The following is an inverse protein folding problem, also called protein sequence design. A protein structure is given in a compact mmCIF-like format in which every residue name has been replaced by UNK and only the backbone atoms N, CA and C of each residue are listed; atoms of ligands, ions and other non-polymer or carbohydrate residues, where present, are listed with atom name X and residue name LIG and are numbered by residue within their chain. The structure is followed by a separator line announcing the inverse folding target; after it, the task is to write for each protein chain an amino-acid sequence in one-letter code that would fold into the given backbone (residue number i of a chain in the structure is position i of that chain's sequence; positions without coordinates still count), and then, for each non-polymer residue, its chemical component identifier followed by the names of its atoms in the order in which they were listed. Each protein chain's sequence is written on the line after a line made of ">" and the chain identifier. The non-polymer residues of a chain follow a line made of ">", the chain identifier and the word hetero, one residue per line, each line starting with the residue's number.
data_IF_333529762975
#
_entry.id   IF_333529762975
#
_cell.length_a   1.000
_cell.length_b   1.000
_cell.length_c   1.000
_cell.angle_alpha   90.00
_cell.angle_beta   90.00
_cell.angle_gamma   90.00
#
_symmetry.space_group_name_H-M   'P 1'
#
loop_
_entity.id
_entity.type
_entity.pdbx_description
1 polymer ?
#
# COMPACT_ATOMS: atom_id res chain seq x y z
N UNK A 1 14.35 1.59 -8.90
CA UNK A 1 14.08 2.60 -8.94
C UNK A 1 13.66 2.79 -7.36
N UNK A 2 12.88 2.99 -6.75
CA UNK A 2 12.70 3.93 -4.89
C UNK A 2 12.94 3.00 -4.15
N UNK A 3 13.07 1.86 -3.87
CA UNK A 3 13.16 0.70 -2.91
C UNK A 3 14.32 1.29 -2.23
N UNK A 4 15.06 2.06 -2.73
CA UNK A 4 16.79 2.45 -2.29
C UNK A 4 16.75 3.42 -1.01
N UNK A 5 15.58 4.11 -0.93
CA UNK A 5 15.37 5.37 -0.73
C UNK A 5 15.90 5.72 0.73
N UNK A 6 15.06 4.71 1.51
CA UNK A 6 15.63 4.28 3.32
C UNK A 6 16.86 4.48 3.76
N UNK A 7 17.74 3.89 2.55
CA UNK A 7 19.22 3.65 2.66
C UNK A 7 20.13 5.03 2.59
N UNK A 8 19.39 5.92 1.63
CA UNK A 8 20.09 7.51 1.19
C UNK A 8 21.00 8.37 1.73
N UNK A 9 20.43 8.02 3.51
CA UNK A 9 21.06 9.20 4.39
C UNK A 9 22.14 8.42 4.51
N UNK A 10 22.33 7.28 5.06
CA UNK A 10 23.45 5.90 4.81
C UNK A 10 25.01 5.90 3.86
N UNK A 11 23.91 6.26 2.40
CA UNK A 11 25.13 5.96 1.62
C UNK A 11 25.62 7.35 1.34
N UNK A 12 24.45 8.59 1.53
CA UNK A 12 25.08 9.76 1.70
C UNK A 12 26.64 10.00 2.20
N UNK A 13 26.91 9.58 3.26
CA UNK A 13 28.29 9.92 3.87
C UNK A 13 28.93 9.41 3.39
N UNK A 14 29.26 8.12 3.14
CA UNK A 14 30.03 7.68 2.07
C UNK A 14 30.39 8.58 0.60
N UNK A 15 29.42 9.01 0.18
CA UNK A 15 29.53 9.62 -1.18
C UNK A 15 30.17 11.32 -1.09
N UNK A 16 29.87 11.23 0.44
CA UNK A 16 30.31 13.15 0.69
C UNK A 16 31.75 12.56 0.97
N UNK A 17 32.36 12.13 1.73
CA UNK A 17 33.32 12.01 2.41
C UNK A 17 34.15 12.77 1.94
N UNK A 18 34.78 13.40 2.50
CA UNK A 18 35.87 14.31 1.79
C UNK A 18 37.01 13.66 1.63
N UNK A 19 37.86 13.02 1.19
CA UNK A 19 38.97 12.83 0.80
C UNK A 19 39.55 13.37 -1.25
N UNK A 20 40.28 14.47 -0.38
CA UNK A 20 41.23 14.92 -1.47
C UNK A 20 42.22 13.81 -1.92
N UNK A 21 41.94 12.81 -2.72
CA UNK A 21 42.23 11.59 -3.29
C UNK A 21 42.59 11.90 -4.77
N UNK A 22 44.10 12.87 -4.80
CA UNK A 22 44.90 13.12 -6.08
C UNK A 22 44.75 11.90 -7.14
N UNK A 23 44.52 10.36 -7.22
CA UNK A 23 44.54 9.40 -7.54
C UNK A 23 42.99 9.18 -8.59
N UNK A 24 42.58 9.65 -8.25
CA UNK A 24 40.82 9.30 -8.62
C UNK A 24 40.88 10.97 -9.92
N UNK A 25 41.24 11.93 -9.20
CA UNK A 25 41.43 13.23 -9.82
C UNK A 25 41.93 12.94 -11.43
N UNK A 26 43.20 12.37 -10.91
CA UNK A 26 44.09 12.18 -11.89
C UNK A 26 43.73 11.32 -13.29
N UNK A 27 43.03 10.07 -12.62
CA UNK A 27 42.13 9.27 -13.34
C UNK A 27 40.97 9.77 -14.36
N UNK A 28 40.46 10.37 -13.62
CA UNK A 28 39.09 11.72 -14.22
C UNK A 28 39.59 12.66 -15.05
N UNK A 29 40.88 13.00 -15.29
CA UNK A 29 41.32 14.05 -15.70
C UNK A 29 41.80 13.41 -16.94
N UNK A 30 42.22 12.05 -17.04
CA UNK A 30 42.01 11.11 -18.26
C UNK A 30 40.95 10.62 -18.59
N UNK A 31 40.11 10.32 -18.37
CA UNK A 31 38.75 9.85 -18.55
C UNK A 31 37.77 11.21 -19.09
N UNK A 32 38.23 12.25 -18.50
CA UNK A 32 37.21 13.46 -19.14
C UNK A 32 38.11 14.31 -20.38
N UNK A 33 39.27 13.69 -20.91
CA UNK A 33 40.39 14.53 -21.64
C UNK A 33 40.22 15.91 -21.45
N UNK A 34 40.87 16.11 -20.10
CA UNK A 34 40.63 17.18 -19.31
C UNK A 34 42.31 17.57 -19.40
N UNK A 35 42.76 18.89 -20.11
CA UNK A 35 44.25 19.45 -19.97
C UNK A 35 44.03 20.55 -18.53
N UNK A 36 45.37 20.16 -18.18
CA UNK A 36 45.52 20.68 -16.76
C UNK A 36 45.17 22.31 -16.99
N UNK A 37 43.83 22.92 -17.08
CA UNK A 37 43.40 24.31 -17.36
C UNK A 37 42.72 24.59 -16.06
N UNK A 38 43.73 26.00 -15.46
CA UNK A 38 43.89 26.21 -13.74
C UNK A 38 42.17 26.47 -13.72
N UNK A 39 40.98 26.24 -14.00
CA UNK A 39 39.85 26.21 -13.32
C UNK A 39 39.51 25.10 -12.91
N UNK A 40 38.76 25.18 -11.98
CA UNK A 40 38.32 23.71 -11.51
C UNK A 40 37.20 23.37 -12.28
N UNK A 41 37.32 22.10 -12.71
CA UNK A 41 36.24 21.38 -13.95
C UNK A 41 35.23 21.23 -12.89
N UNK A 42 33.99 21.19 -13.09
CA UNK A 42 33.24 20.57 -12.12
C UNK A 42 32.38 19.23 -12.34
N UNK A 43 33.23 19.22 -13.74
CA UNK A 43 32.86 17.32 -13.93
C UNK A 43 33.86 16.63 -13.27
N UNK A 44 35.27 17.29 -13.46
CA UNK A 44 36.12 16.36 -12.49
C UNK A 44 35.93 16.44 -11.08
N UNK A 45 35.52 17.13 -10.39
CA UNK A 45 34.88 16.80 -9.08
C UNK A 45 33.69 15.88 -9.28
N UNK A 46 32.72 15.48 -9.90
CA UNK A 46 31.75 14.76 -9.65
C UNK A 46 32.45 13.69 -10.37
N UNK A 47 32.96 13.24 -11.61
CA UNK A 47 33.75 12.25 -11.76
C UNK A 47 34.78 11.54 -10.37
N UNK A 48 35.76 12.36 -10.00
CA UNK A 48 36.29 11.84 -8.73
C UNK A 48 35.54 11.40 -7.48
N UNK A 49 34.27 12.10 -7.38
CA UNK A 49 33.87 11.52 -6.06
C UNK A 49 32.85 10.30 -6.83
N UNK A 50 31.95 10.07 -7.57
CA UNK A 50 32.11 9.14 -8.36
C UNK A 50 32.64 7.65 -8.55
N UNK A 51 33.77 8.11 -8.94
CA UNK A 51 35.14 6.70 -8.81
C UNK A 51 35.48 6.38 -7.03
N UNK A 52 35.55 7.69 -6.22
CA UNK A 52 36.05 6.57 -4.83
C UNK A 52 34.49 6.18 -4.23
N UNK A 53 33.40 6.94 -4.38
CA UNK A 53 31.89 5.97 -4.19
C UNK A 53 32.10 4.54 -4.60
N UNK A 54 32.27 4.45 -6.06
CA UNK A 54 32.29 3.03 -6.69
C UNK A 54 33.39 2.14 -6.11
N UNK A 55 34.35 2.77 -5.78
CA UNK A 55 35.73 1.68 -5.07
C UNK A 55 35.00 1.79 -3.49
N UNK A 56 34.47 2.56 -2.92
CA UNK A 56 34.27 2.30 -1.31
C UNK A 56 32.94 1.09 -1.15
N UNK A 57 32.21 1.03 -2.38
CA UNK A 57 31.10 0.19 -2.32
C UNK A 57 31.52 -0.82 -3.12
N UNK A 58 32.38 -1.14 -3.60
CA UNK A 58 32.84 -2.41 -4.02
C UNK A 58 33.85 -2.55 -2.56
N UNK A 59 34.51 -2.50 -1.59
CA UNK A 59 35.27 -2.79 -0.59
C UNK A 59 34.42 -2.95 0.77
N UNK A 60 33.27 -2.35 0.99
CA UNK A 60 32.40 -2.65 1.73
C UNK A 60 31.62 -3.72 1.65
N UNK A 61 31.33 -4.50 0.55
CA UNK A 61 30.41 -5.24 -0.19
C UNK A 61 30.27 -6.28 1.36
N UNK A 62 30.84 -6.61 1.91
CA UNK A 62 30.99 -7.87 3.45
C UNK A 62 30.05 -6.96 4.63
N UNK A 63 29.65 -5.47 4.49
CA UNK A 63 29.07 -4.68 5.59
C UNK A 63 27.94 -4.03 5.62
N UNK A 64 26.99 -5.02 4.38
CA UNK A 64 25.28 -4.63 4.80
C UNK A 64 24.86 -4.00 3.69
N UNK A 65 26.20 -3.25 3.18
CA UNK A 65 25.70 -2.57 1.55
C UNK A 65 25.24 -3.36 0.58
N UNK A 66 24.21 -3.27 0.30
CA UNK A 66 23.75 -3.97 -1.29
C UNK A 66 24.06 -3.05 -2.17
N UNK A 67 24.84 -3.60 -2.92
CA UNK A 67 25.12 -2.91 -4.25
C UNK A 67 24.24 -2.38 -5.04
N UNK A 68 23.43 -3.25 -5.18
CA UNK A 68 22.27 -2.77 -6.02
C UNK A 68 21.64 -1.22 -5.58
N UNK A 69 21.16 -0.95 -3.94
CA UNK A 69 21.20 0.17 -3.12
C UNK A 69 22.06 1.24 -3.50
N UNK A 70 23.06 0.78 -3.55
CA UNK A 70 24.58 1.82 -3.58
C UNK A 70 24.51 2.35 -5.29
N UNK A 71 24.23 1.50 -6.16
CA UNK A 71 24.05 1.82 -7.61
C UNK A 71 22.84 2.80 -7.96
N UNK A 72 21.65 2.47 -7.18
CA UNK A 72 20.51 3.50 -7.07
C UNK A 72 21.21 4.73 -7.26
N UNK A 73 21.33 4.83 -5.52
CA UNK A 73 21.98 6.23 -5.11
C UNK A 73 22.90 7.04 -6.20
N UNK A 74 23.78 6.16 -6.51
CA UNK A 74 24.98 6.99 -7.41
C UNK A 74 23.99 7.59 -8.72
N UNK A 75 23.10 6.45 -9.07
CA UNK A 75 22.58 7.14 -10.65
C UNK A 75 21.82 8.64 -9.47
N UNK A 76 20.86 8.74 -8.78
CA UNK A 76 20.30 9.66 -7.70
C UNK A 76 21.70 10.87 -7.74
N UNK A 77 22.58 10.65 -7.68
CA UNK A 77 23.89 11.48 -7.11
C UNK A 77 24.20 12.26 -8.50
N UNK A 78 24.31 11.45 -9.03
CA UNK A 78 25.53 11.69 -10.76
C UNK A 78 23.84 12.71 -11.21
N UNK A 79 22.77 12.37 -11.56
CA UNK A 79 21.73 13.48 -12.05
C UNK A 79 21.94 14.50 -11.29
N UNK A 80 21.69 14.57 -10.22
CA UNK A 80 21.53 15.88 -8.89
C UNK A 80 22.76 16.57 -9.53
N UNK A 81 23.94 16.52 -9.25
CA UNK A 81 25.01 17.09 -9.21
C UNK A 81 25.85 17.64 -11.07
N UNK A 82 24.99 16.49 -12.35
CA UNK A 82 25.03 17.43 -13.25
C UNK A 82 24.40 18.24 -13.80
N UNK A 83 23.19 18.26 -13.51
CA UNK A 83 22.19 19.29 -13.12
C UNK A 83 22.67 20.32 -12.82
N UNK A 84 22.95 20.42 -11.67
CA UNK A 84 23.16 21.74 -10.75
C UNK A 84 24.68 22.37 -11.13
N UNK A 85 25.63 21.48 -12.17
CA UNK A 85 26.28 22.58 -13.29
C UNK A 85 25.97 22.58 -14.44
N UNK A 86 24.51 22.87 -14.66
CA UNK A 86 24.26 22.99 -15.77
C UNK A 86 24.51 21.70 -17.06
N UNK A 87 24.66 21.27 -16.83
CA UNK A 87 25.11 19.83 -17.89
C UNK A 87 23.92 19.02 -18.01
N UNK A 88 23.90 19.55 -19.62
CA UNK A 88 22.67 18.59 -20.17
C UNK A 88 22.76 17.58 -21.58
N UNK A 89 24.15 17.46 -21.39
CA UNK A 89 24.81 16.56 -22.31
C UNK A 89 25.12 15.05 -22.28
N UNK A 90 24.98 14.90 -20.77
CA UNK A 90 24.99 13.44 -20.08
C UNK A 90 23.71 13.23 -19.67
N UNK A 91 23.28 11.98 -19.99
CA UNK A 91 22.48 11.02 -18.71
C UNK A 91 23.64 10.54 -18.08
N UNK A 92 22.90 10.07 -16.87
CA UNK A 92 23.28 9.11 -15.70
C UNK A 92 24.16 8.57 -16.18
N UNK A 93 23.52 7.31 -17.18
CA UNK A 93 23.98 6.22 -17.85
C UNK A 93 25.39 6.44 -18.08
N UNK A 94 25.11 7.36 -19.13
CA UNK A 94 26.69 7.71 -20.35
C UNK A 94 27.17 8.61 -19.69
N UNK A 95 26.99 9.43 -18.74
CA UNK A 95 28.64 9.77 -17.48
C UNK A 95 29.25 8.50 -17.13
N UNK A 96 28.33 7.85 -16.55
CA UNK A 96 29.00 6.31 -16.01
C UNK A 96 29.49 5.43 -16.70
N UNK A 97 29.07 5.42 -17.77
CA UNK A 97 29.92 4.27 -18.85
C UNK A 97 31.25 5.40 -19.30
N UNK A 98 31.23 6.37 -19.24
CA UNK A 98 32.46 7.04 -19.32
C UNK A 98 33.69 6.85 -18.56
N UNK A 99 33.40 6.72 -17.43
CA UNK A 99 33.61 6.62 -15.68
C UNK A 99 34.46 4.87 -16.14
N UNK A 100 33.32 4.44 -16.16
CA UNK A 100 34.09 2.32 -16.14
C UNK A 100 34.41 1.98 -16.62
N UNK A 101 34.97 2.82 -18.54
CA UNK A 101 35.56 2.68 -19.48
C UNK A 101 37.33 2.12 -19.45
N UNK A 102 37.57 3.18 -17.98
CA UNK A 102 38.76 2.69 -17.21
C UNK A 102 39.19 1.75 -16.95
N UNK A 103 38.87 1.07 -16.34
CA UNK A 103 39.32 0.34 -15.36
C UNK A 103 38.07 -1.22 -14.88
N UNK A 104 38.11 -2.46 -14.86
CA UNK A 104 37.36 -3.33 -13.82
C UNK A 104 37.28 -3.06 -12.98
N UNK A 105 37.92 -2.32 -12.27
CA UNK A 105 38.09 -1.80 -10.67
C UNK A 105 36.57 -1.21 -10.09
N UNK A 106 36.03 -0.81 -11.03
CA UNK A 106 35.09 0.35 -11.08
C UNK A 106 33.76 -0.39 -11.83
N UNK A 107 33.24 -1.84 -12.05
CA UNK A 107 31.85 -2.41 -12.30
C UNK A 107 30.91 -3.00 -11.48
N UNK A 108 31.28 -2.23 -10.51
CA UNK A 108 30.19 -2.31 -9.33
C UNK A 108 28.92 -2.03 -10.06
N UNK A 109 28.46 -1.10 -10.83
CA UNK A 109 27.18 -0.46 -10.83
C UNK A 109 26.62 -0.79 -12.40
N UNK A 110 27.64 -2.03 -13.20
CA UNK A 110 26.98 -2.02 -14.33
C UNK A 110 25.91 -2.56 -14.79
N UNK A 111 24.86 -2.37 -15.65
CA UNK A 111 23.97 -2.60 -15.65
C UNK A 111 22.53 -2.33 -14.05
N UNK A 112 23.06 -1.42 -13.75
CA UNK A 112 22.14 -1.35 -12.29
C UNK A 112 22.02 0.48 -12.03
N UNK A 113 22.85 1.35 -12.99
CA UNK A 113 22.83 2.58 -13.28
C UNK A 113 21.39 3.07 -13.84
N UNK A 114 20.11 3.38 -13.37
CA UNK A 114 18.91 4.20 -14.08
C UNK A 114 19.38 5.31 -14.61
N UNK A 115 18.25 6.33 -15.59
CA UNK A 115 18.69 7.05 -16.40
C UNK A 115 17.43 7.86 -15.57
N UNK A 116 17.70 9.11 -14.96
CA UNK A 116 16.97 9.74 -14.15
C UNK A 116 16.29 10.71 -15.13
N UNK A 117 15.23 11.59 -15.18
CA UNK A 117 14.78 12.74 -15.56
C UNK A 117 14.38 13.52 -14.40
N UNK A 118 13.52 14.59 -14.46
CA UNK A 118 13.11 15.38 -13.61
C UNK A 118 11.83 15.18 -12.67
N UNK A 119 11.19 14.42 -13.36
CA UNK A 119 9.89 13.89 -12.40
C UNK A 119 10.06 12.65 -11.41
N UNK A 120 11.16 11.42 -12.37
CA UNK A 120 11.92 10.68 -11.77
C UNK A 120 12.61 11.41 -10.37
N UNK A 121 13.25 12.70 -10.65
CA UNK A 121 14.39 12.87 -9.14
C UNK A 121 13.39 13.76 -8.56
N UNK A 122 12.36 14.31 -8.98
CA UNK A 122 11.57 15.14 -7.56
C UNK A 122 10.77 14.10 -6.77
N UNK A 123 10.82 12.86 -7.42
CA UNK A 123 9.75 11.33 -6.73
C UNK A 123 10.78 11.15 -5.74
N UNK A 124 12.17 11.38 -6.00
CA UNK A 124 13.20 11.06 -5.26
C UNK A 124 13.67 11.76 -3.62
N UNK A 125 13.32 13.21 -3.87
CA UNK A 125 13.50 14.49 -3.11
C UNK A 125 12.34 14.41 -2.38
N UNK A 126 11.20 14.06 -2.95
CA UNK A 126 9.79 13.48 -2.16
C UNK A 126 10.44 13.00 -1.07
N UNK A 127 10.62 11.42 -1.57
CA UNK A 127 11.06 10.31 -0.73
C UNK A 127 11.97 10.39 0.73
N UNK A 128 12.90 11.08 0.05
CA UNK A 128 14.15 11.15 0.63
C UNK A 128 13.48 12.47 2.06
N UNK A 129 12.98 13.68 1.76
CA UNK A 129 12.04 14.68 2.75
C UNK A 129 11.47 13.55 3.49
N UNK A 130 10.88 12.85 3.67
CA UNK A 130 10.04 12.29 4.15
C UNK A 130 10.78 11.24 4.96
N UNK A 131 11.48 10.33 4.44
CA UNK A 131 12.40 9.70 5.77
C UNK A 131 13.64 10.81 6.63
N UNK A 132 14.05 11.60 5.92
CA UNK A 132 14.95 12.62 6.91
C UNK A 132 13.78 13.43 7.93
N UNK A 133 12.33 13.54 7.61
CA UNK A 133 11.71 14.31 8.27
C UNK A 133 11.02 12.85 9.29
N UNK A 134 11.02 11.68 9.18
CA UNK A 134 10.88 10.77 10.24
C UNK A 134 11.65 10.20 11.17
N UNK A 135 12.76 10.56 10.58
CA UNK A 135 13.96 10.29 11.11
C UNK A 135 14.40 11.71 12.75
N UNK A 136 13.49 12.32 12.51
CA UNK A 136 13.38 13.94 13.15
C UNK A 136 12.17 13.93 14.17
N UNK A 137 11.37 13.01 13.81
CA UNK A 137 10.21 13.08 14.47
C UNK A 137 10.64 12.43 16.29
N UNK A 138 11.03 11.79 16.53
CA UNK A 138 11.71 11.25 17.43
C UNK A 138 13.33 11.61 18.03
N UNK A 139 13.83 12.15 18.74
CA UNK A 139 14.89 12.12 18.75
C UNK A 139 15.12 11.78 20.49
N UNK A 140 15.58 10.42 20.75
CA UNK A 140 15.80 9.81 22.17
C UNK A 140 16.26 10.91 23.13
N UNK A 141 16.55 11.36 22.81
CA UNK A 141 17.64 12.91 23.87
C UNK A 141 16.76 14.03 24.13
N UNK A 142 16.03 14.11 23.34
CA UNK A 142 14.84 15.39 22.92
C UNK A 142 13.55 15.16 23.43
N UNK A 143 13.39 13.97 23.12
CA UNK A 143 11.92 13.58 22.77
C UNK A 143 11.03 14.01 21.17
N UNK A 144 9.86 13.86 21.75
CA UNK A 144 8.86 14.18 19.89
C UNK A 144 9.00 15.86 19.60
N UNK A 145 9.02 15.69 18.41
CA UNK A 145 8.91 16.83 17.40
C UNK A 145 7.43 16.79 16.79
N UNK A 146 6.79 17.49 17.27
CA UNK A 146 5.01 17.65 16.81
C UNK A 146 4.84 18.28 15.35
N UNK A 147 5.87 19.47 15.79
CA UNK A 147 5.74 20.07 14.18
C UNK A 147 6.36 19.51 13.15
N UNK A 148 7.26 18.78 13.40
CA UNK A 148 8.04 18.02 12.14
C UNK A 148 7.02 16.50 11.79
N UNK A 149 6.47 16.28 13.20
CA UNK A 149 5.50 14.78 12.72
C UNK A 149 4.06 15.14 12.13
N UNK A 150 3.89 16.50 12.06
CA UNK A 150 2.64 17.58 11.29
C UNK A 150 2.83 17.79 9.83
N UNK A 151 3.93 17.92 9.75
CA UNK A 151 4.83 18.31 8.42
C UNK A 151 4.77 16.90 7.28
N UNK A 152 5.26 15.66 7.69
CA UNK A 152 5.48 14.78 7.69
C UNK A 152 3.92 14.23 7.16
N UNK A 153 2.97 14.28 8.39
CA UNK A 153 2.02 13.66 7.45
C UNK A 153 1.27 14.65 6.45
N UNK A 154 1.29 15.81 6.47
CA UNK A 154 0.81 16.59 5.28
C UNK A 154 1.73 16.80 4.22
N UNK A 155 3.28 16.13 4.19
CA UNK A 155 3.70 16.21 2.95
C UNK A 155 3.51 14.69 2.34
N UNK A 156 3.24 13.61 2.95
CA UNK A 156 2.52 12.35 2.64
C UNK A 156 1.43 12.72 2.37
N UNK A 157 0.42 13.15 2.83
CA UNK A 157 -1.16 13.37 2.28
C UNK A 157 -0.63 14.57 0.65
N UNK A 158 0.21 14.76 0.90
CA UNK A 158 0.28 15.62 -0.60
C UNK A 158 0.44 14.32 -2.03
N UNK A 159 1.50 13.70 -1.24
CA UNK A 159 2.27 13.21 -2.22
C UNK A 159 1.29 11.71 -2.73
N UNK A 160 0.93 11.59 -1.65
CA UNK A 160 -0.42 10.21 -2.08
C UNK A 160 -1.30 10.55 -3.01
N UNK A 161 -1.76 11.62 -3.59
CA UNK A 161 -2.74 11.92 -4.62
C UNK A 161 -2.54 11.50 -5.55
N UNK A 162 -0.89 11.71 -5.89
CA UNK A 162 -0.62 10.93 -7.35
C UNK A 162 -0.41 9.71 -7.29
N UNK A 163 -0.74 8.93 -6.50
CA UNK A 163 -1.32 7.60 -6.36
C UNK A 163 -2.41 6.94 -6.95
N UNK A 164 -3.21 7.99 -6.59
CA UNK A 164 -4.68 7.92 -6.90
C UNK A 164 -4.94 8.27 -8.11
N UNK A 165 -4.60 9.06 -9.10
CA UNK A 165 -4.35 8.98 -10.45
C UNK A 165 -3.82 8.19 -11.45
N UNK A 166 -2.71 7.67 -10.93
CA UNK A 166 -1.51 6.73 -12.05
C UNK A 166 -0.51 5.75 -10.67
N UNK A 167 -1.20 4.78 -11.19
CA UNK A 167 -0.25 3.84 -10.70
C UNK A 167 1.20 3.80 -11.11
N UNK A 168 2.01 4.62 -10.80
CA UNK A 168 3.41 4.40 -10.80
C UNK A 168 3.67 3.40 -9.29
N UNK A 169 3.58 2.22 -9.49
CA UNK A 169 3.53 1.22 -8.59
C UNK A 169 4.77 1.08 -7.73
N UNK A 170 5.63 1.90 -8.88
CA UNK A 170 7.06 1.67 -7.89
C UNK A 170 7.67 2.80 -6.58
N UNK A 171 6.83 4.26 -6.36
CA UNK A 171 7.34 5.15 -6.04
C UNK A 171 5.55 5.03 -5.20
N UNK A 172 4.63 4.65 -5.18
CA UNK A 172 3.74 4.33 -4.78
C UNK A 172 4.10 3.36 -3.51
N UNK A 173 4.27 2.21 -4.10
CA UNK A 173 5.14 0.86 -2.76
C UNK A 173 6.28 1.76 -1.89
N UNK A 174 6.68 2.64 -2.30
CA UNK A 174 7.73 3.30 -1.94
C UNK A 174 7.39 4.07 -0.70
N UNK A 175 6.08 5.08 -0.99
CA UNK A 175 5.31 5.19 0.27
C UNK A 175 4.20 4.62 1.07
N UNK A 176 4.10 3.71 1.07
CA UNK A 176 3.53 2.33 1.57
C UNK A 176 4.64 1.96 2.79
N UNK A 177 5.93 2.36 2.69
CA UNK A 177 6.87 1.65 3.34
C UNK A 177 7.38 2.74 4.40
N UNK A 178 7.10 4.01 3.63
CA UNK A 178 7.21 5.25 4.44
C UNK A 178 5.87 4.85 5.76
N UNK A 179 4.57 5.10 5.45
CA UNK A 179 3.46 4.76 5.97
C UNK A 179 3.78 4.01 7.05
N UNK A 180 4.02 2.75 6.84
CA UNK A 180 4.69 1.83 7.81
C UNK A 180 5.71 2.29 9.00
N UNK A 181 6.54 2.97 8.42
CA UNK A 181 7.73 3.57 9.55
C UNK A 181 6.84 4.51 10.24
N UNK A 182 6.03 5.44 9.79
CA UNK A 182 5.67 6.56 10.54
C UNK A 182 4.52 5.98 11.61
N UNK A 183 3.88 4.94 11.01
CA UNK A 183 2.77 4.07 12.13
C UNK A 183 3.84 3.90 13.29
N UNK A 184 4.87 2.98 12.88
CA UNK A 184 5.63 2.60 14.02
C UNK A 184 6.38 3.42 14.91
N UNK A 185 6.39 4.92 14.40
CA UNK A 185 6.95 6.12 14.73
C UNK A 185 6.16 6.68 15.78
N UNK A 186 4.96 6.71 15.44
CA UNK A 186 3.85 7.55 15.92
C UNK A 186 2.93 6.87 16.66
N UNK A 187 2.73 5.90 17.25
CA UNK A 187 2.26 4.74 18.29
C UNK A 187 2.91 4.69 19.22
N UNK A 188 4.13 5.83 19.59
CA UNK A 188 4.99 5.87 20.63
C UNK A 188 4.92 7.18 21.20
N UNK A 189 4.69 7.98 20.15
CA UNK A 189 5.27 9.46 20.57
C UNK A 189 3.71 9.97 20.44
N UNK A 190 3.62 11.17 21.48
CA UNK A 190 2.32 11.87 21.42
C UNK A 190 2.17 13.50 21.23
N UNK A 191 1.27 13.26 20.04
CA UNK A 191 1.60 14.70 19.54
C UNK A 191 -0.01 14.93 19.48
N UNK A 192 -0.58 15.95 20.06
CA UNK A 192 -2.03 16.55 20.03
C UNK A 192 -2.40 16.94 18.81
N UNK A 193 -3.45 16.56 18.17
CA UNK A 193 -3.39 16.60 16.58
C UNK A 193 -3.34 16.40 15.46
N UNK A 194 -2.09 15.69 15.58
CA UNK A 194 -0.96 14.84 14.46
C UNK A 194 -1.43 13.51 14.50
N UNK A 195 -2.43 12.76 13.36
CA UNK A 195 -2.65 11.14 13.28
C UNK A 195 -1.35 10.44 13.46
N UNK A 196 -1.99 9.37 13.91
CA UNK A 196 -0.93 8.27 14.21
C UNK A 196 -1.04 7.17 12.68
N UNK A 197 -1.76 7.35 11.93
CA UNK A 197 -2.22 6.59 10.85
C UNK A 197 -2.38 7.26 9.28
N UNK A 198 -1.19 7.33 8.45
CA UNK A 198 -2.11 7.59 7.27
C UNK A 198 -2.70 6.99 5.81
N UNK A 199 -3.29 7.62 5.28
CA UNK A 199 -3.79 7.11 4.41
C UNK A 199 -3.02 5.94 3.25
N UNK A 200 -3.61 4.60 3.00
CA UNK A 200 -2.99 3.64 1.80
C UNK A 200 -2.46 4.54 0.20
N UNK A 201 -1.76 3.99 -0.23
CA UNK A 201 -1.77 4.95 -1.60
C UNK A 201 -2.60 3.58 -2.47
N UNK A 202 -2.58 2.41 -2.07
CA UNK A 202 -3.59 1.59 -3.07
C UNK A 202 -5.23 1.90 -2.69
N UNK A 203 -5.51 2.25 -3.79
CA UNK A 203 -7.20 2.66 -3.40
C UNK A 203 -7.81 1.64 -3.07
N UNK A 204 -8.74 1.53 -2.23
CA UNK A 204 -9.78 0.80 -2.29
C UNK A 204 -10.72 0.87 -3.01
N UNK A 205 -10.69 -0.34 -3.79
CA UNK A 205 -11.51 -0.90 -4.94
C UNK A 205 -12.91 -0.55 -4.59
N UNK A 206 -13.02 0.61 -4.76
CA UNK A 206 -14.92 1.20 -4.14
C UNK A 206 -15.99 0.64 -4.78
N UNK A 207 -15.80 -0.13 -5.97
CA UNK A 207 -16.72 -1.00 -6.85
C UNK A 207 -16.48 -2.34 -6.11
N UNK A 208 -15.69 -2.37 -5.83
CA UNK A 208 -15.29 -4.24 -4.82
C UNK A 208 -15.70 -4.22 -3.67
N UNK A 209 -15.74 -2.77 -2.94
CA UNK A 209 -16.42 -3.13 -1.57
C UNK A 209 -17.89 -2.76 -2.06
N UNK A 210 -17.99 -2.30 -2.41
CA UNK A 210 -19.97 -1.85 -2.76
C UNK A 210 -20.23 -3.61 -3.25
N UNK A 211 -19.43 -4.18 -3.83
CA UNK A 211 -19.90 -5.54 -4.61
C UNK A 211 -19.70 -6.46 -3.87
N UNK A 212 -18.87 -6.54 -2.82
CA UNK A 212 -18.14 -7.77 -2.20
C UNK A 212 -19.34 -8.05 -1.44
N UNK A 213 -20.75 -7.50 -0.51
CA UNK A 213 -21.57 -8.07 0.02
C UNK A 213 -22.80 -8.27 -0.61
N UNK A 214 -22.47 -7.66 -1.82
CA UNK A 214 -23.65 -8.60 -2.51
C UNK A 214 -23.12 -9.49 -3.35
N UNK A 215 -21.80 -9.64 -3.74
CA UNK A 215 -21.72 -11.05 -4.07
C UNK A 215 -21.51 -12.40 -3.15
N UNK A 216 -21.23 -11.89 -1.84
CA UNK A 216 -21.14 -13.24 -0.47
C UNK A 216 -22.77 -13.06 -0.04
N UNK A 217 -23.78 -11.80 -0.43
CA UNK A 217 -25.15 -12.54 -0.14
C UNK A 217 -25.74 -13.36 -1.00
N UNK A 218 -25.41 -13.05 -2.56
CA UNK A 218 -25.55 -14.50 -3.31
C UNK A 218 -24.92 -15.45 -3.25
N UNK A 219 -23.77 -15.73 -2.90
CA UNK A 219 -23.21 -16.95 -2.35
C UNK A 219 -24.12 -18.28 -1.34
N UNK A 220 -24.12 -17.06 -0.57
CA UNK A 220 -24.90 -17.34 1.17
C UNK A 220 -26.26 -18.09 0.74
N UNK A 221 -26.96 -16.83 -0.12
CA UNK A 221 -28.31 -17.53 -0.44
C UNK A 221 -28.72 -19.40 -1.60
N UNK A 222 -27.82 -18.81 -2.58
CA UNK A 222 -27.30 -20.44 -3.13
C UNK A 222 -27.07 -21.75 -2.65
N UNK A 223 -26.09 -21.55 -1.48
CA UNK A 223 -25.56 -22.42 -0.93
C UNK A 223 -27.22 -22.60 -0.20
N UNK A 224 -27.66 -22.21 0.62
CA UNK A 224 -29.03 -22.43 1.30
C UNK A 224 -29.85 -22.95 0.15
N UNK A 225 -29.91 -22.25 -0.63
CA UNK A 225 -30.75 -23.20 -2.00
C UNK A 225 -30.40 -24.62 -2.49
N UNK A 226 -29.11 -24.90 -2.28
CA UNK A 226 -28.52 -26.03 -2.93
C UNK A 226 -28.68 -27.14 -1.54
N UNK A 227 -28.43 -26.60 -0.40
CA UNK A 227 -28.54 -27.34 0.93
C UNK A 227 -29.96 -27.42 0.96
N UNK A 228 -30.99 -26.76 1.33
CA UNK A 228 -32.61 -26.98 1.03
C UNK A 228 -33.05 -27.96 -0.23
N UNK A 229 -32.57 -27.89 -1.00
CA UNK A 229 -33.09 -28.95 -2.20
C UNK A 229 -32.35 -30.58 -1.89
N UNK A 230 -31.07 -30.32 -1.72
CA UNK A 230 -30.17 -31.37 -1.40
C UNK A 230 -30.20 -32.20 -0.27
N UNK A 231 -30.79 -31.34 1.07
CA UNK A 231 -30.32 -32.13 2.31
C UNK A 231 -31.66 -33.00 2.69
N UNK A 232 -31.27 -34.04 3.27
CA UNK A 232 -32.89 -34.97 3.35
C UNK A 232 -33.71 -34.52 4.16
N UNK A 233 -33.76 -32.94 5.02
CA UNK A 233 -34.58 -32.27 5.65
C UNK A 233 -35.93 -31.71 4.63
N UNK A 234 -35.35 -31.95 3.20
CA UNK A 234 -36.85 -31.14 2.18
C UNK A 234 -37.78 -32.50 2.41
N UNK A 235 -37.51 -33.38 2.36
CA UNK A 235 -38.85 -34.37 2.21
C UNK A 235 -39.39 -34.66 4.40
N UNK A 236 -38.76 -34.19 5.21
CA UNK A 236 -39.34 -34.18 6.41
C UNK A 236 -39.74 -32.64 6.89
N UNK A 237 -39.62 -31.84 5.87
CA UNK A 237 -40.48 -30.37 6.09
C UNK A 237 -41.56 -30.33 4.74
N UNK A 238 -41.73 -31.54 3.87
CA UNK A 238 -42.56 -31.27 2.73
C UNK A 238 -43.80 -32.35 4.30
N UNK A 239 -43.16 -33.52 4.56
CA UNK A 239 -43.85 -34.45 5.57
C UNK A 239 -44.44 -33.55 6.98
N UNK A 240 -43.79 -32.67 7.59
CA UNK A 240 -44.30 -31.67 8.30
C UNK A 240 -45.52 -30.47 7.77
N UNK A 241 -45.21 -29.83 6.69
CA UNK A 241 -46.34 -29.59 5.89
C UNK A 241 -47.55 -29.67 5.35
N UNK A 242 -47.30 -31.06 4.72
CA UNK A 242 -48.74 -31.98 4.51
C UNK A 242 -49.21 -32.50 6.18
N UNK A 243 -48.35 -32.87 7.19
CA UNK A 243 -49.32 -33.29 8.57
C UNK A 243 -49.81 -31.86 8.63
N UNK A 244 -49.20 -30.95 9.15
CA UNK A 244 -50.29 -29.17 8.93
C UNK A 244 -51.39 -29.53 8.46
N UNK A 245 -51.32 -29.47 7.68
CA UNK A 245 -52.01 -28.86 5.88
C UNK A 245 -53.54 -30.21 6.31
N UNK A 246 -52.76 -31.60 6.36
CA UNK A 246 -53.53 -32.82 7.05
C UNK A 246 -54.70 -32.49 8.24
N UNK A 247 -54.21 -32.02 9.11
CA UNK A 247 -54.74 -31.75 10.67
C UNK A 247 -55.65 -30.16 10.23
N UNK A 248 -55.09 -29.29 9.52
CA UNK A 248 -56.45 -28.18 9.35
C UNK A 248 -57.67 -28.93 8.75
N UNK A 249 -57.11 -29.27 7.52
CA UNK A 249 -58.64 -29.89 6.71
C UNK A 249 -59.07 -31.11 8.01
N UNK A 250 -58.80 -31.55 8.71
CA UNK A 250 -59.55 -32.49 9.55
C UNK A 250 -60.53 -31.79 10.41
N UNK A 251 -59.63 -30.72 11.01
CA UNK A 251 -60.74 -29.55 11.71
C UNK A 251 -61.30 -29.26 10.67
N UNK A 252 -61.47 -28.56 9.36
CA UNK A 252 -62.33 -27.85 8.62
C UNK A 252 -63.45 -28.72 8.28
N UNK A 253 -63.14 -30.30 8.38
CA UNK A 253 -64.33 -31.12 7.74
C UNK A 253 -64.99 -31.20 9.03
N UNK A 254 -64.50 -31.83 10.49
CA UNK A 254 -65.04 -31.81 11.60
C UNK A 254 -65.68 -30.68 11.79
N UNK A 255 -65.20 -29.45 11.84
CA UNK A 255 -66.64 -28.07 11.84
C UNK A 255 -67.72 -27.69 10.83
N UNK A 256 -67.33 -28.68 10.02
CA UNK A 256 -68.76 -28.81 8.57
C UNK A 256 -69.43 -29.61 9.13
N UNK A 257 -69.12 -30.64 9.85
CA UNK A 257 -69.80 -31.74 10.36
C UNK A 257 -70.85 -31.64 11.51
N UNK A 258 -70.00 -30.84 12.54
CA UNK A 258 -70.49 -30.27 13.71
C UNK A 258 -71.76 -29.20 13.17
N UNK A 259 -71.56 -28.34 11.87
CA UNK A 259 -72.56 -27.33 11.91
C UNK A 259 -73.94 -28.27 11.24
N UNK A 260 -73.95 -29.47 10.43
CA UNK A 260 -75.05 -29.76 9.58
C UNK A 260 -75.43 -31.06 10.50
N UNK A 261 -75.30 -31.26 11.57
CA UNK A 261 -76.00 -32.03 12.88
C UNK A 261 -76.63 -31.46 13.97
N UNK A 262 -77.03 -30.20 13.90
CA UNK A 262 -77.97 -29.02 14.91
C UNK A 262 -79.33 -28.96 14.35
N UNK A 263 -80.31 -29.80 13.42
CA UNK A 263 -81.44 -29.67 13.44
C UNK A 263 -81.95 -30.27 14.15
N UNK A 264 -82.62 -30.03 15.23
CA UNK A 264 -83.91 -30.73 16.28
C UNK A 264 -85.02 -29.73 16.01
N UNK A 265 -85.94 -30.59 15.68
CA UNK A 265 -87.58 -29.84 14.94
C UNK A 265 -88.04 -28.83 16.54
N UNK A 266 -87.96 -28.00 16.47
CA UNK A 266 -89.13 -27.40 17.86
C UNK A 266 -90.74 -27.73 17.14
N UNK A 267 -91.45 -28.67 17.66
CA UNK A 267 -92.60 -28.57 17.58
C UNK A 267 -92.90 -27.84 18.92
N UNK A 268 -93.96 -26.78 18.69
CA UNK A 268 -94.80 -26.14 19.42
C UNK A 268 -96.23 -26.73 19.21
N UNK A 269 -96.98 -27.15 19.99
CA UNK A 269 -98.28 -27.25 20.48
C UNK A 269 -98.75 -27.30 22.18
N UNK A 270 -98.99 -25.76 22.64
CA UNK A 270 -100.35 -25.59 22.63
C UNK A 270 -101.52 -26.52 23.80
N UNK A 271 -101.16 -25.39 24.48
CA UNK A 271 -102.15 -25.49 25.34
C UNK A 271 -103.81 -25.83 25.76
N UNK A 272 -104.28 -26.77 25.64
CA UNK A 272 -105.34 -27.20 26.35
C UNK A 272 -105.58 -27.61 27.22
N UNK A 273 -106.14 -27.55 28.38
CA UNK A 273 -106.58 -28.23 29.54
C UNK A 273 -107.90 -29.97 29.30
N UNK A 274 -107.29 -30.01 30.41
CA UNK A 274 -108.66 -30.75 31.58
C UNK A 274 -108.02 -31.17 32.32
N UNK A 275 -108.90 -31.14 33.96
CA UNK A 275 -108.60 -32.26 34.70
C UNK A 275 -109.35 -33.32 34.70
N UNK A 276 -109.09 -34.67 35.69
CA UNK A 276 -109.51 -35.32 35.88
C UNK A 276 -108.79 -36.28 36.99
N UNK A 277 -109.15 -36.34 38.68
CA UNK A 277 -108.33 -37.67 39.41
C UNK A 277 -109.82 -38.78 39.19
N UNK A 278 -109.13 -40.11 39.30
CA UNK A 278 -108.80 -40.54 40.60
C UNK A 278 -108.14 -42.01 40.25
#
# INVERSE_FOLDING_TARGET
>A
MYNAVCEFSKLKDIFDSNIENGVYKSQCESILNCSESGNSNPLLDICSKSLYYLYSLKQNRNISLNSREGCIYLSYRLYKDLISVGNHDYTTSKFHSKINVYDDTYDECDGLIEDINQDVFQKYENLISLYVQLGKILIPSKGPDCVVAKNCADSYNNYVKECYKNTDDAFCNELENVRTKYYETMITVTCPGVPKTLPSTKPHNIAAIIITPLVILLIITFIIFILYKFTPYASWIDFLIRRKKRMWNNLDNETYELSHSSDSPKRNSGNENYHIAY
#
